data_IF_191684602105
#
_entry.id   IF_191684602105
#
_cell.length_a   1.000
_cell.length_b   1.000
_cell.length_c   1.000
_cell.angle_alpha   90.00
_cell.angle_beta   90.00
_cell.angle_gamma   90.00
#
_symmetry.space_group_name_H-M   'P 1'
#
loop_
_entity.id
_entity.type
_entity.pdbx_description
1 polymer ?
#
# COMPACT_ATOMS: atom_id res chain seq x y z
N UNK A 1 54.24 -33.99 22.45
CA UNK A 1 52.96 -34.25 22.04
C UNK A 1 51.55 -33.82 22.92
N UNK A 2 51.38 -34.16 24.17
CA UNK A 2 50.51 -34.11 25.11
C UNK A 2 50.22 -32.57 25.23
N UNK A 3 51.58 -31.16 25.31
CA UNK A 3 51.87 -29.84 25.65
C UNK A 3 51.31 -29.33 24.52
N UNK A 4 51.74 -29.83 23.04
CA UNK A 4 50.74 -28.70 22.19
C UNK A 4 49.43 -29.04 21.72
N UNK A 5 48.94 -30.23 21.97
CA UNK A 5 47.31 -30.80 22.55
C UNK A 5 46.64 -30.06 23.00
N UNK A 6 47.34 -29.58 24.34
CA UNK A 6 46.49 -29.08 25.76
C UNK A 6 46.60 -27.25 25.23
N UNK A 7 48.05 -26.81 24.46
CA UNK A 7 47.77 -25.56 24.05
C UNK A 7 47.13 -25.40 23.02
N UNK A 8 47.02 -26.05 22.00
CA UNK A 8 45.62 -26.14 21.01
C UNK A 8 44.23 -25.68 21.22
N UNK A 9 43.72 -26.73 22.60
CA UNK A 9 42.40 -27.19 22.76
C UNK A 9 41.72 -25.76 23.67
N UNK A 10 42.96 -25.03 24.22
CA UNK A 10 43.03 -23.84 25.42
C UNK A 10 42.71 -22.84 24.32
N UNK A 11 43.84 -22.81 22.96
CA UNK A 11 43.35 -21.82 21.95
C UNK A 11 41.74 -21.55 21.35
N UNK A 12 41.69 -22.91 21.39
CA UNK A 12 40.00 -23.08 20.12
C UNK A 12 39.10 -22.77 21.64
N UNK A 13 39.48 -23.39 23.17
CA UNK A 13 37.90 -22.71 23.80
C UNK A 13 38.13 -21.20 24.31
N UNK A 14 39.45 -20.62 24.08
CA UNK A 14 39.40 -19.26 24.15
C UNK A 14 38.52 -18.20 22.96
N UNK A 15 38.37 -19.37 21.68
CA UNK A 15 37.75 -18.13 20.35
C UNK A 15 36.40 -18.54 20.21
N UNK A 16 35.32 -19.24 21.49
CA UNK A 16 33.81 -19.53 20.76
C UNK A 16 32.98 -18.47 22.29
N UNK A 17 33.46 -17.82 22.66
CA UNK A 17 32.69 -17.07 23.63
C UNK A 17 31.66 -16.56 22.90
N UNK A 18 30.68 -17.61 23.01
CA UNK A 18 29.02 -17.10 22.69
C UNK A 18 28.75 -15.81 22.58
N UNK A 19 28.59 -15.20 22.36
CA UNK A 19 27.48 -13.78 22.87
C UNK A 19 26.23 -14.15 23.00
N UNK A 20 25.52 -14.09 24.95
CA UNK A 20 24.31 -14.27 24.94
C UNK A 20 23.62 -13.15 25.53
N UNK A 21 22.84 -12.80 24.99
CA UNK A 21 21.50 -11.88 24.70
C UNK A 21 20.83 -11.93 25.61
N UNK A 22 20.41 -10.99 26.56
CA UNK A 22 19.34 -11.02 27.40
C UNK A 22 17.87 -10.04 27.04
N UNK A 23 17.38 -10.35 25.92
CA UNK A 23 16.64 -9.44 24.77
C UNK A 23 15.31 -9.69 25.48
N UNK A 24 13.90 -8.75 25.32
CA UNK A 24 12.90 -8.93 25.15
C UNK A 24 12.15 -9.33 24.12
N UNK A 25 11.41 -10.27 24.49
CA UNK A 25 10.37 -11.18 23.30
C UNK A 25 9.60 -9.92 22.61
N UNK A 26 9.77 -8.77 21.96
CA UNK A 26 9.41 -7.99 21.07
C UNK A 26 9.75 -7.92 19.81
N UNK A 27 8.63 -7.92 18.97
CA UNK A 27 8.78 -7.93 17.90
C UNK A 27 8.59 -6.12 17.53
N UNK A 28 9.93 -5.56 16.96
CA UNK A 28 10.24 -4.46 16.68
C UNK A 28 11.46 -4.38 15.45
N UNK A 29 10.80 -5.21 14.36
CA UNK A 29 11.87 -5.07 13.74
C UNK A 29 13.62 -4.16 13.31
N UNK A 30 14.41 -4.47 13.38
CA UNK A 30 15.72 -3.76 12.12
C UNK A 30 16.03 -4.31 11.16
N UNK A 31 16.13 -3.27 10.33
CA UNK A 31 16.26 -3.59 8.75
C UNK A 31 17.87 -3.34 8.17
N UNK A 32 18.37 -3.48 6.84
CA UNK A 32 19.61 -3.37 6.78
C UNK A 32 19.33 -1.93 6.09
N UNK A 33 20.07 -1.13 6.42
CA UNK A 33 19.69 0.25 5.49
C UNK A 33 19.74 0.54 4.12
N UNK A 34 20.40 -0.51 3.48
CA UNK A 34 20.35 -0.11 2.10
C UNK A 34 19.68 -1.16 1.54
N UNK A 35 19.04 -2.83 1.42
CA UNK A 35 18.09 -3.66 1.27
C UNK A 35 16.80 -4.00 1.77
N UNK A 36 16.98 -2.98 3.03
CA UNK A 36 15.41 -3.47 3.70
C UNK A 36 14.99 -4.59 4.63
N UNK A 37 16.36 -5.61 4.21
CA UNK A 37 15.94 -6.92 4.94
C UNK A 37 16.38 -7.33 6.22
N UNK A 38 15.14 -7.16 6.79
CA UNK A 38 14.98 -7.59 8.61
C UNK A 38 16.76 -8.45 8.84
N UNK A 39 17.19 -8.11 9.51
CA UNK A 39 18.00 -8.67 10.53
C UNK A 39 18.28 -8.98 11.87
N UNK A 40 17.46 -8.13 12.43
CA UNK A 40 17.00 -8.24 13.81
C UNK A 40 15.55 -8.32 14.63
N UNK A 41 15.41 -9.10 15.12
CA UNK A 41 13.06 -8.87 15.71
C UNK A 41 13.04 -7.58 16.34
N UNK A 42 14.33 -6.63 17.29
CA UNK A 42 14.46 -5.89 17.79
C UNK A 42 16.09 -5.31 17.83
N UNK A 43 16.05 -4.05 18.40
CA UNK A 43 17.01 -3.22 18.84
C UNK A 43 18.08 -3.66 19.86
N UNK A 44 17.18 -4.03 20.76
CA UNK A 44 18.20 -5.06 21.64
C UNK A 44 18.80 -5.91 21.16
N UNK A 45 18.11 -6.74 20.18
CA UNK A 45 19.21 -7.57 19.54
C UNK A 45 20.17 -7.57 18.84
N UNK A 46 19.74 -6.21 17.64
CA UNK A 46 20.17 -5.62 16.79
C UNK A 46 22.10 -5.20 17.45
N UNK A 47 21.63 -4.16 18.58
CA UNK A 47 22.62 -3.66 19.59
C UNK A 47 23.70 -5.26 20.23
N UNK A 48 23.43 -5.79 20.59
CA UNK A 48 23.69 -7.24 20.79
C UNK A 48 24.32 -7.96 19.62
N UNK A 49 23.93 -8.05 18.53
CA UNK A 49 24.82 -9.00 17.01
C UNK A 49 25.23 -8.45 16.38
N UNK A 50 24.76 -7.03 15.95
CA UNK A 50 25.61 -6.28 14.89
C UNK A 50 26.11 -5.31 15.59
N UNK A 51 27.99 -5.75 14.35
CA UNK A 51 28.88 -4.89 14.97
C UNK A 51 29.10 -3.21 14.29
N UNK A 52 28.46 -2.81 13.69
CA UNK A 52 28.22 -1.68 12.97
C UNK A 52 26.25 -0.49 12.72
N UNK A 53 26.22 -0.82 13.68
CA UNK A 53 24.77 0.19 14.11
C UNK A 53 24.06 1.28 13.31
N UNK A 54 25.63 1.84 12.12
CA UNK A 54 24.73 2.78 10.67
C UNK A 54 24.15 1.72 9.84
N UNK A 55 24.58 0.80 9.48
CA UNK A 55 24.24 -0.34 8.75
C UNK A 55 23.05 -0.98 8.88
N UNK A 56 22.20 -0.43 9.98
CA UNK A 56 20.65 -0.80 10.51
C UNK A 56 19.72 0.18 10.85
N UNK A 57 18.45 0.62 10.50
CA UNK A 57 17.61 1.29 11.08
C UNK A 57 16.26 0.45 11.44
N UNK A 58 15.10 0.65 12.39
CA UNK A 58 14.36 0.87 12.39
C UNK A 58 13.28 0.07 10.90
N UNK A 59 13.02 -0.49 10.97
CA UNK A 59 12.42 -1.35 9.60
C UNK A 59 11.18 -0.38 9.03
N UNK A 60 10.17 0.50 9.63
CA UNK A 60 9.59 1.17 10.00
C UNK A 60 10.41 2.60 9.21
N UNK A 61 11.67 3.07 9.08
CA UNK A 61 12.33 4.12 8.85
C UNK A 61 12.74 3.94 7.91
N UNK A 62 12.76 2.63 6.91
CA UNK A 62 13.80 2.44 5.50
C UNK A 62 12.71 2.90 4.62
N UNK A 63 13.19 3.59 3.92
CA UNK A 63 11.96 4.26 2.87
C UNK A 63 13.19 3.57 1.48
N UNK A 64 12.64 2.45 0.78
CA UNK A 64 12.82 2.23 -0.08
C UNK A 64 13.19 3.28 -1.20
N UNK A 65 13.89 3.67 -1.57
CA UNK A 65 14.48 4.50 -3.05
C UNK A 65 14.16 3.78 -4.15
N UNK A 66 12.57 3.21 -4.64
CA UNK A 66 12.21 2.62 -5.52
C UNK A 66 10.85 2.13 -5.02
N UNK A 67 9.52 2.65 -5.60
CA UNK A 67 8.57 1.72 -5.33
C UNK A 67 7.72 2.51 -3.82
N UNK A 68 6.95 3.27 -4.27
CA UNK A 68 5.69 3.54 -3.43
C UNK A 68 5.18 2.12 -2.84
N UNK A 69 5.44 2.08 -1.25
CA UNK A 69 5.29 1.28 0.24
C UNK A 69 3.63 0.28 -0.62
N UNK A 70 3.76 -0.97 -1.07
CA UNK A 70 2.90 -1.73 -1.27
C UNK A 70 3.44 -2.83 -0.25
N UNK A 71 3.90 -2.70 1.12
CA UNK A 71 3.15 -3.94 1.82
C UNK A 71 1.56 -3.55 2.53
N UNK A 72 1.10 -4.23 2.03
CA UNK A 72 -0.16 -4.30 2.60
C UNK A 72 -0.26 -5.11 3.81
N UNK A 73 -0.60 -3.91 4.62
CA UNK A 73 -0.88 -4.50 6.17
C UNK A 73 -1.92 -6.01 5.50
N UNK A 74 -1.45 -7.25 6.56
CA UNK A 74 -3.13 -8.32 7.16
C UNK A 74 -4.52 -6.87 6.58
N UNK A 75 -4.62 -6.30 5.61
CA UNK A 75 -5.27 -5.36 6.19
C UNK A 75 -7.34 -6.03 5.80
N UNK A 76 -7.26 -6.39 6.45
CA UNK A 76 -8.41 -6.88 7.63
C UNK A 76 -9.21 -5.52 7.87
N UNK A 77 -9.93 -4.31 6.84
CA UNK A 77 -10.44 -3.31 7.66
C UNK A 77 -11.60 -2.99 8.01
N UNK A 78 -11.41 -2.60 9.35
CA UNK A 78 -12.87 -3.08 10.49
C UNK A 78 -13.44 -1.62 9.73
N UNK A 79 -14.18 -1.55 9.13
CA UNK A 79 -15.22 -0.73 7.96
C UNK A 79 -16.34 -1.07 8.44
N UNK A 80 -17.30 0.14 9.01
CA UNK A 80 -18.59 -0.19 9.34
C UNK A 80 -19.11 -0.54 8.49
N UNK A 81 -20.46 -1.12 8.38
CA UNK A 81 -21.11 -1.90 6.94
C UNK A 81 -22.21 -0.87 6.71
N UNK A 82 -21.92 0.06 6.28
CA UNK A 82 -22.95 1.14 5.76
C UNK A 82 -22.50 2.07 4.56
N UNK A 83 -23.32 2.40 4.02
CA UNK A 83 -23.53 2.36 2.44
C UNK A 83 -23.18 3.94 2.42
N UNK A 84 -21.91 4.51 2.05
CA UNK A 84 -21.91 6.05 1.28
C UNK A 84 -20.87 6.03 0.47
N UNK A 85 -21.31 5.61 -0.72
CA UNK A 85 -20.19 5.21 -1.61
C UNK A 85 -19.19 6.58 -1.84
N UNK A 86 -18.26 5.49 -2.21
CA UNK A 86 -17.21 7.11 -2.69
C UNK A 86 -16.96 6.38 -4.28
N UNK A 87 -16.76 7.06 -5.56
CA UNK A 87 -16.68 7.39 -6.60
C UNK A 87 -15.47 7.98 -7.17
N UNK A 88 -14.72 7.03 -8.19
CA UNK A 88 -13.79 8.24 -8.88
C UNK A 88 -14.21 9.59 -9.55
N UNK A 89 -13.14 10.42 -9.21
CA UNK A 89 -13.76 11.86 -9.09
C UNK A 89 -13.92 12.48 -10.47
N UNK A 90 -13.29 11.60 -11.72
CA UNK A 90 -12.94 12.21 -13.14
C UNK A 90 -14.51 11.53 -13.91
N UNK A 91 -14.40 9.64 -13.26
CA UNK A 91 -15.43 8.74 -14.15
C UNK A 91 -16.32 8.53 -13.40
N UNK A 92 -16.97 9.04 -12.19
CA UNK A 92 -17.78 8.58 -11.28
C UNK A 92 -18.47 7.29 -11.68
N UNK A 93 -17.08 6.64 -11.43
CA UNK A 93 -16.78 4.83 -11.23
C UNK A 93 -17.00 4.51 -9.85
N UNK A 94 -18.31 3.96 -9.33
CA UNK A 94 -18.07 3.75 -7.72
C UNK A 94 -16.98 2.87 -7.41
N UNK A 95 -16.09 3.14 -6.91
CA UNK A 95 -15.06 2.37 -6.35
C UNK A 95 -15.25 1.50 -4.72
N UNK A 96 -15.89 1.79 -4.20
CA UNK A 96 -15.72 1.48 -2.34
C UNK A 96 -17.33 1.66 -1.91
N UNK A 97 -17.42 1.03 -0.93
CA UNK A 97 -18.68 1.25 -0.28
C UNK A 97 -18.85 2.16 0.72
N UNK A 98 -17.85 2.44 1.23
CA UNK A 98 -17.78 4.14 2.08
C UNK A 98 -16.42 4.79 2.19
N UNK A 99 -16.08 5.68 2.42
CA UNK A 99 -14.91 6.46 2.92
C UNK A 99 -13.77 5.32 3.69
N UNK A 100 -14.18 4.92 4.80
CA UNK A 100 -13.38 4.15 5.61
C UNK A 100 -12.72 2.92 4.62
N UNK A 101 -13.53 2.12 3.82
CA UNK A 101 -12.51 1.10 2.63
C UNK A 101 -12.21 1.98 1.62
N UNK A 102 -12.26 3.70 1.68
CA UNK A 102 -11.50 3.97 0.38
C UNK A 102 -10.36 4.44 1.06
N UNK A 103 -10.15 5.07 2.29
CA UNK A 103 -9.14 5.20 2.91
C UNK A 103 -8.29 3.73 3.30
N UNK A 104 -8.50 3.28 3.29
CA UNK A 104 -8.19 1.59 3.78
C UNK A 104 -7.43 1.26 2.62
N UNK A 105 -8.21 1.11 1.17
CA UNK A 105 -7.75 0.48 0.17
C UNK A 105 -6.87 1.00 -1.04
N UNK A 106 -7.31 2.75 -0.45
CA UNK A 106 -6.89 3.45 -2.13
C UNK A 106 -5.88 4.33 -1.60
N UNK A 107 -4.51 4.59 -2.82
CA UNK A 107 -3.94 4.74 -2.56
C UNK A 107 -3.65 6.84 -2.23
N UNK A 108 -4.36 7.04 -3.19
CA UNK A 108 -4.65 8.52 -3.48
C UNK A 108 -6.00 9.05 -3.21
N UNK A 109 -6.26 9.25 -2.19
CA UNK A 109 -7.63 10.07 -1.69
C UNK A 109 -8.29 11.25 -2.40
N UNK A 110 -7.09 11.97 -3.27
CA UNK A 110 -7.23 12.73 -4.20
C UNK A 110 -7.94 12.50 -5.34
N UNK A 111 -8.19 11.48 -5.80
CA UNK A 111 -8.14 10.76 -7.03
C UNK A 111 -10.72 10.17 -7.13
N UNK A 112 -10.51 10.89 -5.59
CA UNK A 112 -12.00 9.92 -5.14
C UNK A 112 -12.87 10.97 -4.57
N UNK A 113 -14.16 11.18 -4.94
CA UNK A 113 -15.27 12.07 -4.20
C UNK A 113 -16.21 10.91 -3.88
N UNK A 114 -16.99 11.72 -3.41
CA UNK A 114 -18.77 10.79 -2.04
C UNK A 114 -19.45 10.67 -3.77
N UNK A 115 -20.44 9.71 -4.16
CA UNK A 115 -20.70 9.76 -5.36
C UNK A 115 -21.33 10.71 -5.58
N UNK A 116 -22.00 11.35 -4.38
CA UNK A 116 -23.56 12.09 -4.42
C UNK A 116 -22.76 13.92 -4.89
N UNK A 117 -21.87 14.02 -4.80
CA UNK A 117 -21.29 14.89 -4.88
C UNK A 117 -20.20 14.79 -6.65
N UNK A 118 -20.11 13.70 -7.15
CA UNK A 118 -19.57 13.56 -8.36
C UNK A 118 -20.60 14.12 -9.64
N UNK A 119 -20.21 15.51 -9.98
CA UNK A 119 -20.79 16.05 -11.15
C UNK A 119 -20.27 15.49 -12.23
N UNK A 120 -21.43 15.24 -13.34
CA UNK A 120 -21.34 14.51 -14.88
C UNK A 120 -20.68 15.93 -15.50
N UNK A 121 -19.42 15.73 -16.44
CA UNK A 121 -19.23 16.93 -16.78
C UNK A 121 -20.83 17.53 -17.36
N UNK A 122 -20.35 18.60 -17.86
CA UNK A 122 -21.59 19.32 -18.88
C UNK A 122 -21.01 19.91 -19.93
N UNK A 123 -21.54 20.07 -20.80
CA UNK A 123 -21.47 20.63 -22.37
C UNK A 123 -20.78 22.21 -22.28
N UNK A 124 -20.78 22.52 -21.60
CA UNK A 124 -19.76 23.66 -20.90
C UNK A 124 -18.23 23.46 -20.62
N UNK A 125 -17.91 22.31 -20.33
CA UNK A 125 -16.90 21.67 -20.15
C UNK A 125 -16.41 20.47 -20.86
N UNK A 126 -17.06 20.68 -21.86
CA UNK A 126 -17.10 19.16 -23.24
C UNK A 126 -17.59 19.97 -24.18
N UNK A 127 -16.72 19.63 -25.48
CA UNK A 127 -17.73 20.51 -26.92
C UNK A 127 -17.85 19.21 -27.82
N UNK A 128 -19.39 19.11 -27.20
CA UNK A 128 -20.16 17.69 -27.78
C UNK A 128 -21.09 18.37 -28.12
N UNK A 129 -21.62 17.79 -29.74
CA UNK A 129 -22.80 17.72 -30.34
C UNK A 129 -23.87 17.79 -29.41
N UNK A 130 -25.59 18.50 -29.55
CA UNK A 130 -26.16 18.65 -28.59
C UNK A 130 -27.36 17.46 -29.23
N UNK A 131 -26.78 15.97 -29.56
CA UNK A 131 -27.31 14.68 -29.90
C UNK A 131 -27.70 13.86 -28.49
N UNK A 132 -29.38 13.19 -28.70
CA UNK A 132 -29.38 12.52 -27.78
C UNK A 132 -29.34 10.91 -28.00
N UNK A 133 -28.59 10.34 -27.68
CA UNK A 133 -28.11 8.77 -27.97
C UNK A 133 -27.31 8.41 -26.64
N UNK A 134 -28.53 8.08 -25.54
CA UNK A 134 -28.31 7.82 -24.46
C UNK A 134 -27.44 6.65 -24.08
N UNK A 135 -26.65 6.59 -23.11
CA UNK A 135 -25.28 5.47 -22.90
C UNK A 135 -25.90 5.04 -21.53
N UNK A 136 -26.49 3.62 -20.97
CA UNK A 136 -27.16 3.19 -20.25
C UNK A 136 -25.85 2.18 -18.91
N UNK A 137 -26.01 2.12 -18.09
CA UNK A 137 -25.10 1.28 -17.15
C UNK A 137 -26.20 -0.21 -17.02
N UNK A 138 -25.35 -1.65 -16.36
CA UNK A 138 -26.38 -3.06 -16.93
C UNK A 138 -27.63 -2.86 -16.37
N UNK A 139 -27.74 -1.75 -15.25
CA UNK A 139 -29.53 -1.62 -14.56
C UNK A 139 -30.14 -0.68 -15.12
N UNK A 140 -29.81 -0.20 -16.86
CA UNK A 140 -30.68 0.43 -17.41
C UNK A 140 -30.83 2.03 -17.29
N UNK A 141 -29.68 2.32 -16.22
CA UNK A 141 -29.90 3.56 -15.80
C UNK A 141 -29.12 4.83 -16.61
N UNK A 142 -29.96 5.79 -16.95
CA UNK A 142 -28.76 7.11 -18.38
C UNK A 142 -27.41 6.80 -17.69
N UNK A 143 -26.45 7.03 -18.07
CA UNK A 143 -25.46 7.42 -17.54
C UNK A 143 -24.68 8.87 -18.04
N UNK A 144 -25.02 8.62 -19.78
CA UNK A 144 -24.75 9.52 -20.41
C UNK A 144 -25.20 10.69 -21.19
N UNK A 145 -26.16 11.34 -22.07
CA UNK A 145 -26.45 11.88 -23.22
C UNK A 145 -26.19 11.45 -24.43
N UNK A 146 -25.02 11.00 -24.66
CA UNK A 146 -24.35 11.00 -25.85
C UNK A 146 -23.19 10.04 -25.54
N UNK A 147 -22.40 9.53 -26.41
CA UNK A 147 -20.84 9.15 -26.48
C UNK A 147 -20.19 9.73 -26.17
N UNK A 148 -19.86 11.10 -26.94
CA UNK A 148 -19.18 12.23 -26.49
C UNK A 148 -18.72 12.28 -24.84
N UNK A 149 -20.20 12.43 -24.34
CA UNK A 149 -20.33 13.13 -23.21
C UNK A 149 -19.54 11.85 -22.22
N UNK A 150 -19.98 10.64 -22.50
CA UNK A 150 -19.10 9.40 -21.61
C UNK A 150 -17.72 10.27 -22.23
N UNK A 151 -17.02 10.31 -23.06
CA UNK A 151 -15.52 10.31 -23.53
C UNK A 151 -14.87 11.42 -23.23
N UNK A 152 -15.59 12.03 -22.55
CA UNK A 152 -15.31 13.15 -22.26
C UNK A 152 -15.01 13.18 -20.49
N UNK A 153 -16.12 12.69 -20.21
CA UNK A 153 -15.80 12.23 -18.60
C UNK A 153 -15.30 11.22 -18.27
N UNK A 154 -14.40 10.36 -19.76
CA UNK A 154 -13.36 9.55 -19.42
C UNK A 154 -13.42 8.26 -18.87
N UNK A 155 -14.74 7.88 -19.21
CA UNK A 155 -15.61 6.77 -18.52
C UNK A 155 -14.43 5.92 -19.70
N UNK A 156 -14.76 4.58 -19.40
CA UNK A 156 -14.37 3.58 -20.33
C UNK A 156 -15.90 2.98 -20.92
N UNK A 157 -16.29 3.51 -22.27
CA UNK A 157 -17.18 2.71 -22.90
C UNK A 157 -17.45 1.54 -22.76
N UNK A 158 -16.58 0.39 -22.38
CA UNK A 158 -16.46 -0.68 -22.78
C UNK A 158 -17.90 -1.14 -21.11
N UNK A 159 -17.78 -0.15 -20.38
CA UNK A 159 -18.95 -0.51 -18.82
C UNK A 159 -20.13 -0.10 -19.28
N UNK A 160 -20.50 0.52 -20.60
CA UNK A 160 -21.91 1.21 -21.11
C UNK A 160 -21.92 0.79 -21.89
N UNK A 161 -23.52 0.20 -22.50
CA UNK A 161 -24.19 -0.06 -23.65
C UNK A 161 -25.27 1.31 -24.09
N UNK A 162 -25.63 1.14 -25.41
CA UNK A 162 -26.54 1.78 -25.97
C UNK A 162 -27.92 1.88 -24.99
N UNK A 163 -28.70 2.52 -24.61
CA UNK A 163 -29.92 2.44 -24.06
C UNK A 163 -30.50 2.42 -25.60
#
# INVERSE_FOLDING_TARGET
MQTLIVVFIALISVTLAEKTCFCPQVYQPVCHVKTGEVLYSNECYAKCYHDNMSEVIPCHLFKKATAKPTLKPTNECFCPQVFNPVCHKTTGKQLYVNECFAHCYHDNMNELVLCSDFKKPSNDECICASIYEPLCNDKEQIMFGNECLALCAKVDLGALHKC
#
